data_IF_501209315470
#
_entry.id   IF_501209315470
#
_cell.length_a   1.000
_cell.length_b   1.000
_cell.length_c   1.000
_cell.angle_alpha   90.00
_cell.angle_beta   90.00
_cell.angle_gamma   90.00
#
_symmetry.space_group_name_H-M   'P 1'
#
loop_
_entity.id
_entity.type
_entity.pdbx_description
1 polymer ?
#
# COMPACT_ATOMS: atom_id res chain seq x y z
N UNK A 1 -15.71 19.26 -24.34
CA UNK A 1 -15.43 18.09 -24.42
C UNK A 1 -13.90 17.63 -24.33
N UNK A 2 -13.41 16.66 -23.15
CA UNK A 2 -12.21 16.64 -23.22
C UNK A 2 -12.25 15.13 -23.23
N UNK A 3 -10.97 14.46 -24.27
CA UNK A 3 -10.65 13.18 -24.63
C UNK A 3 -9.23 12.95 -23.63
N UNK A 4 -8.99 12.16 -23.07
CA UNK A 4 -7.82 11.40 -22.41
C UNK A 4 -7.34 10.45 -23.54
N UNK A 5 -6.09 11.03 -24.13
CA UNK A 5 -5.06 10.17 -24.56
C UNK A 5 -4.38 9.07 -23.93
N UNK A 6 -4.61 8.22 -23.62
CA UNK A 6 -4.50 6.61 -23.07
C UNK A 6 -2.77 6.56 -23.55
N UNK A 7 -1.35 6.59 -22.65
CA UNK A 7 0.11 6.64 -22.57
C UNK A 7 0.19 4.69 -22.95
N UNK A 8 0.42 4.07 -23.85
CA UNK A 8 0.43 2.79 -23.93
C UNK A 8 2.08 2.67 -23.17
N UNK A 9 2.12 2.03 -22.55
CA UNK A 9 3.18 1.57 -21.47
C UNK A 9 4.15 0.16 -22.70
N UNK A 10 5.52 0.91 -22.50
CA UNK A 10 6.57 0.25 -23.48
C UNK A 10 6.97 -0.42 -22.12
N UNK A 11 6.91 -1.41 -22.36
CA UNK A 11 7.87 -2.52 -20.97
C UNK A 11 9.77 -2.56 -22.00
N UNK A 12 10.44 -1.88 -21.31
CA UNK A 12 11.87 -2.08 -22.17
C UNK A 12 12.80 -3.18 -20.99
N UNK A 13 13.09 -4.27 -21.26
CA UNK A 13 13.84 -5.29 -20.57
C UNK A 13 15.28 -4.78 -20.97
N UNK A 14 15.67 -4.50 -19.79
CA UNK A 14 17.02 -4.32 -19.49
C UNK A 14 17.97 -5.88 -18.91
N UNK A 15 19.08 -6.02 -19.68
CA UNK A 15 19.65 -7.12 -19.33
C UNK A 15 20.73 -7.06 -17.72
N UNK A 16 20.75 -7.86 -16.76
CA UNK A 16 21.85 -7.41 -15.69
C UNK A 16 23.49 -8.07 -16.68
N UNK A 17 24.42 -7.23 -16.55
CA UNK A 17 25.63 -7.80 -16.90
C UNK A 17 26.37 -7.71 -15.67
N UNK A 18 26.82 -8.97 -14.97
CA UNK A 18 27.55 -8.86 -13.64
C UNK A 18 29.40 -8.94 -14.30
N UNK A 19 30.38 -7.88 -13.75
CA UNK A 19 31.41 -7.43 -14.26
C UNK A 19 32.28 -7.97 -12.40
N UNK A 20 33.52 -9.02 -12.85
CA UNK A 20 34.20 -9.32 -12.29
C UNK A 20 35.08 -8.83 -11.89
N UNK A 21 34.84 -8.36 -10.03
CA UNK A 21 36.22 -8.00 -9.34
C UNK A 21 37.51 -8.91 -9.52
N UNK A 22 38.74 -8.23 -9.76
CA UNK A 22 39.96 -9.11 -9.86
C UNK A 22 40.89 -8.64 -8.91
N UNK A 23 40.80 -9.73 -7.86
CA UNK A 23 41.36 -9.79 -6.72
C UNK A 23 42.86 -9.86 -6.89
N UNK A 24 43.32 -8.52 -7.14
CA UNK A 24 44.95 -8.67 -6.80
C UNK A 24 45.63 -9.42 -5.64
N UNK A 25 46.49 -10.59 -5.47
CA UNK A 25 46.74 -11.21 -4.42
C UNK A 25 48.46 -10.47 -4.33
N UNK A 26 48.07 -9.97 -2.99
CA UNK A 26 49.34 -9.24 -2.39
C UNK A 26 50.16 -10.70 -1.68
N UNK A 27 51.54 -10.57 -2.59
CA UNK A 27 52.53 -10.92 -1.97
C UNK A 27 53.28 -10.22 -1.04
N UNK A 28 53.63 -10.71 -0.22
CA UNK A 28 54.79 -10.32 1.12
C UNK A 28 55.79 -9.46 1.12
N UNK A 29 56.38 -8.30 1.70
CA UNK A 29 57.40 -7.82 2.11
C UNK A 29 58.22 -6.52 1.11
N UNK A 30 58.97 -5.38 1.60
CA UNK A 30 58.77 -4.90 3.26
C UNK A 30 59.05 -3.55 3.20
N UNK A 31 58.81 -2.83 4.08
CA UNK A 31 58.75 -1.70 4.47
C UNK A 31 60.12 -0.98 4.02
N UNK A 32 59.73 0.18 2.77
CA UNK A 32 60.74 1.48 3.24
C UNK A 32 60.34 2.58 3.29
N UNK A 33 61.25 2.86 4.24
CA UNK A 33 60.92 4.31 4.84
C UNK A 33 60.86 5.38 4.08
N UNK A 34 59.91 6.41 3.56
CA UNK A 34 59.73 7.52 2.83
C UNK A 34 59.88 8.39 4.58
N UNK A 35 60.74 9.31 3.66
CA UNK A 35 61.15 10.44 4.72
C UNK A 35 60.15 11.78 5.04
N UNK A 36 59.58 11.97 5.86
CA UNK A 36 58.77 12.68 6.59
C UNK A 36 58.98 14.38 6.28
N UNK A 37 60.49 14.83 6.23
CA UNK A 37 60.79 16.35 5.15
C UNK A 37 60.77 16.52 3.99
N UNK A 38 59.96 15.57 3.17
CA UNK A 38 59.59 16.00 1.89
C UNK A 38 57.97 16.39 2.02
N UNK A 39 57.39 16.44 3.34
CA UNK A 39 56.22 16.90 3.18
C UNK A 39 56.10 18.31 3.87
N UNK A 40 56.66 19.27 2.95
CA UNK A 40 56.76 20.63 3.21
C UNK A 40 54.92 21.50 2.55
N UNK A 41 54.01 20.74 3.06
CA UNK A 41 52.99 21.05 2.55
C UNK A 41 52.35 23.20 3.22
N UNK A 42 53.26 23.51 3.29
CA UNK A 42 53.29 24.86 3.84
C UNK A 42 54.55 25.85 2.99
N UNK A 43 55.08 25.75 1.91
CA UNK A 43 56.03 26.76 1.22
C UNK A 43 55.05 27.33 0.14
N UNK A 44 54.65 28.49 0.81
CA UNK A 44 54.28 29.21 -0.04
C UNK A 44 55.38 30.28 -0.93
N UNK A 45 55.58 29.27 -2.04
CA UNK A 45 56.49 30.05 -3.14
C UNK A 45 55.33 30.74 -4.15
N UNK A 46 54.69 31.66 -4.05
CA UNK A 46 54.35 32.36 -5.40
C UNK A 46 55.35 32.36 -6.19
N UNK A 47 54.47 31.93 -7.68
CA UNK A 47 54.62 32.83 -8.56
C UNK A 47 55.14 31.58 -9.61
N UNK A 48 54.29 31.98 -10.68
CA UNK A 48 54.59 31.10 -12.47
C UNK A 48 53.80 29.54 -12.79
N UNK A 49 52.63 30.00 -12.43
CA UNK A 49 51.79 28.99 -13.84
C UNK A 49 50.88 29.70 -14.41
N UNK A 50 50.20 29.94 -15.28
CA UNK A 50 48.88 29.62 -15.22
C UNK A 50 48.09 28.58 -15.46
N UNK A 51 47.79 28.01 -14.40
CA UNK A 51 47.20 26.73 -13.96
C UNK A 51 45.55 27.26 -14.90
N UNK A 52 45.75 26.71 -15.64
CA UNK A 52 44.60 25.83 -16.57
C UNK A 52 43.97 25.17 -15.48
N UNK A 53 42.63 24.92 -15.11
CA UNK A 53 41.78 24.39 -14.51
C UNK A 53 41.76 23.07 -14.86
N UNK A 54 42.69 21.82 -14.67
CA UNK A 54 42.71 20.84 -15.22
C UNK A 54 42.10 20.11 -14.02
N UNK A 55 40.92 19.42 -14.58
CA UNK A 55 40.05 18.32 -14.19
C UNK A 55 40.81 17.42 -13.47
N UNK A 56 41.17 16.87 -12.38
CA UNK A 56 41.49 16.08 -11.69
C UNK A 56 41.58 15.04 -12.70
N UNK A 57 42.80 14.71 -13.33
CA UNK A 57 42.73 12.80 -14.12
C UNK A 57 41.71 11.83 -14.04
N UNK A 58 40.59 11.93 -14.51
CA UNK A 58 39.68 11.28 -14.12
C UNK A 58 39.98 9.55 -13.75
N UNK A 59 39.55 9.37 -12.29
CA UNK A 59 39.79 8.20 -12.24
C UNK A 59 38.65 7.31 -12.32
N UNK A 60 38.80 5.96 -13.36
CA UNK A 60 37.77 4.86 -13.76
C UNK A 60 36.35 5.39 -12.44
N UNK A 61 36.74 5.48 -11.00
CA UNK A 61 35.69 6.08 -10.18
C UNK A 61 35.07 6.81 -10.16
N UNK A 62 35.45 7.93 -10.63
CA UNK A 62 34.74 9.47 -11.10
C UNK A 62 34.13 10.05 -12.35
N UNK A 63 34.24 8.75 -13.26
CA UNK A 63 33.81 8.65 -14.55
C UNK A 63 32.39 7.87 -14.34
N UNK A 64 32.65 7.17 -13.66
CA UNK A 64 31.47 6.22 -13.43
C UNK A 64 30.47 6.95 -12.84
N UNK A 65 30.98 7.62 -11.16
CA UNK A 65 29.79 8.48 -10.59
C UNK A 65 29.35 9.58 -11.39
N UNK A 66 30.00 10.23 -12.45
CA UNK A 66 29.73 11.05 -13.32
C UNK A 66 28.59 10.52 -14.02
N UNK A 67 28.56 9.29 -14.85
CA UNK A 67 27.81 8.76 -15.80
C UNK A 67 27.01 8.06 -14.39
N UNK A 68 26.81 7.74 -13.72
CA UNK A 68 25.37 7.56 -12.81
C UNK A 68 24.70 8.55 -12.51
N UNK A 69 25.16 9.62 -11.98
CA UNK A 69 24.69 10.87 -12.23
C UNK A 69 23.98 11.48 -12.66
N UNK A 70 24.85 11.49 -14.08
CA UNK A 70 24.22 11.69 -15.56
C UNK A 70 22.33 11.06 -16.01
N UNK A 71 22.50 9.77 -15.60
CA UNK A 71 21.69 8.92 -15.71
C UNK A 71 20.56 9.02 -14.71
N UNK A 72 20.93 9.09 -13.41
CA UNK A 72 20.05 9.55 -12.11
C UNK A 72 19.50 10.98 -12.29
N UNK A 73 19.92 11.63 -13.48
CA UNK A 73 19.41 12.95 -13.14
C UNK A 73 17.85 13.33 -13.52
N UNK A 74 17.84 12.67 -14.71
CA UNK A 74 16.14 13.09 -15.26
C UNK A 74 15.57 12.03 -14.38
N UNK A 75 15.85 10.86 -14.04
CA UNK A 75 14.60 10.37 -12.63
C UNK A 75 14.61 10.82 -11.44
N UNK A 76 15.76 11.64 -10.98
CA UNK A 76 15.28 12.73 -9.97
C UNK A 76 14.84 13.68 -10.14
N UNK A 77 14.65 14.41 -11.50
CA UNK A 77 13.64 15.41 -11.70
C UNK A 77 12.50 15.34 -11.82
N UNK A 78 11.94 13.79 -12.72
CA UNK A 78 10.74 13.41 -12.44
C UNK A 78 9.98 12.75 -10.99
N UNK A 79 10.65 12.13 -10.00
CA UNK A 79 10.45 11.58 -8.96
C UNK A 79 10.11 13.29 -8.33
N UNK A 80 11.41 14.26 -7.93
CA UNK A 80 10.94 15.64 -7.47
C UNK A 80 9.48 16.22 -8.09
N UNK A 81 8.95 15.87 -9.31
CA UNK A 81 7.93 16.67 -9.71
C UNK A 81 6.27 15.39 -9.02
N UNK A 82 6.28 14.68 -9.28
CA UNK A 82 5.64 13.45 -8.64
C UNK A 82 5.19 13.46 -7.30
N UNK A 83 6.58 13.59 -6.10
CA UNK A 83 6.73 13.84 -5.14
C UNK A 83 6.06 15.29 -4.22
N UNK A 84 6.38 16.61 -5.21
CA UNK A 84 5.55 17.35 -5.28
C UNK A 84 3.89 17.60 -5.27
N UNK A 85 3.59 16.80 -6.41
CA UNK A 85 2.27 16.38 -6.49
C UNK A 85 1.25 15.46 -5.03
N UNK A 86 2.35 14.49 -5.22
CA UNK A 86 1.75 13.73 -4.37
C UNK A 86 1.91 14.18 -2.47
N UNK A 87 2.87 15.12 -2.25
CA UNK A 87 2.62 15.24 -0.97
C UNK A 87 1.53 15.87 -0.66
N UNK A 88 0.45 17.23 -1.45
CA UNK A 88 -0.32 18.10 -0.89
C UNK A 88 -1.62 16.89 -0.74
N UNK A 89 -1.58 16.13 -1.98
CA UNK A 89 -3.07 14.97 -1.52
C UNK A 89 -2.30 14.34 -0.39
N UNK A 90 -1.56 13.68 0.15
CA UNK A 90 -1.38 12.84 1.65
C UNK A 90 -1.81 13.60 2.75
N UNK A 91 -0.79 14.96 2.70
CA UNK A 91 -1.07 16.12 3.68
C UNK A 91 -2.61 16.08 4.07
N UNK A 92 -3.60 16.57 2.78
CA UNK A 92 -4.85 17.03 2.62
C UNK A 92 -5.99 15.72 3.03
N UNK A 93 -5.28 13.92 2.63
CA UNK A 93 -6.17 12.97 3.09
C UNK A 93 -5.66 12.61 4.82
N UNK A 94 -4.33 13.23 5.28
CA UNK A 94 -4.21 12.76 6.53
C UNK A 94 -4.80 13.94 7.38
N UNK A 95 -4.99 15.00 6.68
CA UNK A 95 -5.91 16.13 7.60
C UNK A 95 -7.24 15.86 7.62
N UNK A 96 -7.77 15.25 6.37
CA UNK A 96 -8.78 14.60 6.56
C UNK A 96 -9.34 13.45 7.52
N UNK A 97 -8.22 13.00 7.61
CA UNK A 97 -8.20 11.75 8.40
C UNK A 97 -8.82 12.03 10.01
N UNK A 98 -7.68 13.40 10.47
CA UNK A 98 -7.90 14.18 11.51
C UNK A 98 -9.23 14.14 11.85
N UNK A 99 -9.40 15.21 10.94
CA UNK A 99 -10.73 15.98 11.25
C UNK A 99 -11.84 14.34 11.21
N UNK A 100 -11.81 13.91 10.17
CA UNK A 100 -12.57 12.82 10.11
C UNK A 100 -12.60 12.07 11.44
N UNK A 101 -11.32 11.55 12.55
CA UNK A 101 -11.38 10.67 13.89
C UNK A 101 -11.95 11.73 14.82
N UNK A 102 -11.69 13.33 14.51
CA UNK A 102 -12.64 14.04 15.85
C UNK A 102 -14.06 13.77 15.82
N UNK A 103 -14.99 13.20 14.68
CA UNK A 103 -15.81 13.32 14.75
C UNK A 103 -15.93 11.97 14.78
N UNK A 104 -15.82 10.54 14.69
CA UNK A 104 -15.92 9.36 15.35
C UNK A 104 -15.34 9.18 16.57
N UNK A 105 -14.79 10.09 17.25
CA UNK A 105 -14.49 9.98 18.97
C UNK A 105 -15.76 10.27 19.61
N UNK A 106 -16.45 11.25 19.51
CA UNK A 106 -17.57 11.54 20.03
C UNK A 106 -18.83 11.90 19.03
N UNK A 107 -18.96 10.25 18.41
CA UNK A 107 -20.19 10.85 17.11
C UNK A 107 -21.47 11.30 18.05
N UNK A 108 -22.58 12.18 17.56
CA UNK A 108 -23.41 11.84 18.02
C UNK A 108 -24.52 11.19 17.81
N UNK A 109 -25.38 10.51 18.29
CA UNK A 109 -26.38 9.53 18.27
C UNK A 109 -26.81 9.03 17.08
N UNK A 110 -26.84 9.68 16.47
CA UNK A 110 -27.32 9.84 14.76
C UNK A 110 -26.46 9.69 13.69
N UNK A 111 -25.22 9.92 14.19
CA UNK A 111 -24.06 9.86 12.99
C UNK A 111 -24.09 8.16 12.07
N UNK A 112 -24.35 7.01 12.59
CA UNK A 112 -24.10 5.67 12.55
C UNK A 112 -25.37 5.45 11.52
N UNK A 113 -26.67 6.04 12.03
CA UNK A 113 -27.66 5.16 11.40
C UNK A 113 -27.84 6.09 9.69
N UNK A 114 -27.22 7.17 9.79
CA UNK A 114 -27.35 8.24 8.07
C UNK A 114 -26.02 7.67 7.95
N UNK A 115 -25.24 7.17 8.13
CA UNK A 115 -23.99 7.23 7.47
C UNK A 115 -23.84 5.32 6.87
N UNK A 116 -24.68 4.56 7.45
CA UNK A 116 -25.01 3.43 7.11
C UNK A 116 -26.53 4.04 5.97
N UNK A 117 -26.98 4.56 5.97
CA UNK A 117 -28.00 4.90 4.70
C UNK A 117 -27.39 5.58 3.97
N UNK A 118 -26.77 6.50 4.07
CA UNK A 118 -25.64 7.32 2.84
C UNK A 118 -24.69 5.72 1.79
N UNK A 119 -24.22 5.18 2.83
CA UNK A 119 -23.10 4.24 2.18
C UNK A 119 -24.09 3.12 1.83
N UNK A 120 -25.10 2.80 2.17
CA UNK A 120 -26.11 1.57 1.68
C UNK A 120 -26.97 1.90 0.13
N UNK A 121 -26.98 3.25 0.47
CA UNK A 121 -27.74 4.18 -0.95
C UNK A 121 -26.55 3.77 -1.74
N UNK A 122 -25.52 4.42 -1.65
CA UNK A 122 -24.31 4.39 -2.57
C UNK A 122 -23.94 3.43 -3.41
N UNK A 123 -23.56 2.09 -2.10
CA UNK A 123 -23.07 0.74 -3.17
C UNK A 123 -24.64 0.42 -4.22
N UNK A 124 -25.43 0.53 -3.16
CA UNK A 124 -26.81 0.15 -4.31
C UNK A 124 -27.36 0.87 -5.55
N UNK A 125 -26.64 1.63 -5.52
CA UNK A 125 -26.43 3.15 -6.66
C UNK A 125 -25.84 2.43 -7.48
N UNK A 126 -23.86 2.68 -6.75
CA UNK A 126 -23.03 1.33 -7.75
C UNK A 126 -23.57 0.19 -8.58
N UNK A 127 -24.41 -0.29 -7.86
CA UNK A 127 -24.34 -1.82 -8.29
C UNK A 127 -25.71 -1.50 -9.10
N UNK A 128 -26.72 -0.30 -8.91
CA UNK A 128 -27.37 0.08 -10.20
C UNK A 128 -26.77 0.70 -11.02
N UNK A 129 -25.33 1.39 -10.90
CA UNK A 129 -25.18 2.05 -12.02
C UNK A 129 -24.18 1.30 -12.60
N UNK A 130 -23.57 0.23 -12.42
CA UNK A 130 -22.26 -0.54 -13.30
C UNK A 130 -23.71 -1.72 -14.03
N UNK A 131 -24.10 -1.51 -15.53
CA UNK A 131 -24.87 -2.37 -16.14
C UNK A 131 -24.16 -3.73 -16.38
N UNK A 132 -24.62 -4.51 -14.64
CA UNK A 132 -24.36 -5.73 -15.02
C UNK A 132 -25.57 -6.54 -15.00
N UNK A 133 -25.82 -7.64 -15.60
CA UNK A 133 -26.76 -8.71 -16.08
C UNK A 133 -27.39 -9.22 -14.97
N UNK A 134 -26.56 -8.77 -13.26
CA UNK A 134 -27.12 -9.02 -12.07
C UNK A 134 -28.38 -8.28 -11.93
N UNK A 135 -28.81 -7.13 -12.75
CA UNK A 135 -29.94 -6.38 -13.10
C UNK A 135 -31.21 -7.00 -13.44
N UNK A 136 -31.19 -7.51 -14.74
CA UNK A 136 -31.71 -8.48 -15.20
C UNK A 136 -32.32 -9.55 -14.39
N UNK A 137 -31.51 -10.30 -13.84
CA UNK A 137 -31.87 -11.30 -13.14
C UNK A 137 -32.38 -10.87 -11.71
N UNK A 138 -32.31 -9.82 -10.59
CA UNK A 138 -33.00 -9.63 -9.93
C UNK A 138 -33.87 -9.34 -9.63
N UNK A 139 -34.03 -7.98 -11.01
CA UNK A 139 -35.28 -7.46 -11.31
C UNK A 139 -36.71 -8.34 -11.97
N UNK A 140 -35.69 -9.15 -13.02
CA UNK A 140 -37.10 -10.01 -13.39
C UNK A 140 -37.39 -11.11 -12.68
N UNK A 141 -36.32 -11.79 -11.51
CA UNK A 141 -36.75 -12.58 -10.66
C UNK A 141 -37.84 -12.19 -9.44
N UNK A 142 -37.34 -10.83 -8.92
CA UNK A 142 -37.77 -10.32 -7.92
C UNK A 142 -39.06 -10.15 -8.40
N UNK A 143 -39.48 -9.51 -9.44
CA UNK A 143 -40.77 -8.70 -10.01
C UNK A 143 -41.70 -9.83 -10.31
N UNK A 144 -40.84 -11.18 -10.89
CA UNK A 144 -41.80 -12.06 -11.06
C UNK A 144 -42.23 -13.27 -9.67
N UNK A 145 -41.48 -13.17 -8.77
CA UNK A 145 -41.83 -13.69 -7.15
C UNK A 145 -42.42 -12.58 -6.76
N UNK A 146 -42.52 -11.18 -6.94
CA UNK A 146 -43.61 -10.81 -6.02
C UNK A 146 -45.08 -10.65 -6.83
N UNK A 147 -45.19 -10.45 -7.99
CA UNK A 147 -46.11 -10.95 -8.84
C UNK A 147 -46.99 -12.24 -8.59
N UNK A 148 -45.74 -13.17 -8.57
CA UNK A 148 -46.65 -14.09 -7.70
C UNK A 148 -46.75 -15.06 -6.70
N UNK A 149 -46.39 -14.14 -5.29
CA UNK A 149 -46.78 -13.79 -4.36
C UNK A 149 -47.72 -13.20 -4.13
N UNK A 150 -48.69 -12.04 -5.09
CA UNK A 150 -49.71 -11.28 -4.60
C UNK A 150 -50.71 -12.31 -5.36
N UNK A 151 -50.64 -13.13 -6.58
CA UNK A 151 -51.61 -13.67 -7.35
C UNK A 151 -51.94 -15.35 -6.51
N UNK A 152 -50.46 -15.72 -5.29
CA UNK A 152 -51.34 -16.57 -4.56
C UNK A 152 -50.37 -16.66 -3.31
N UNK A 153 -51.53 -15.85 -2.57
CA UNK A 153 -50.47 -15.73 -1.03
C UNK A 153 -50.45 -16.71 -0.46
N UNK A 154 -51.83 -17.54 -0.47
CA UNK A 154 -51.47 -18.69 0.71
C UNK A 154 -50.43 -19.54 0.48
N UNK A 155 -49.73 -20.12 -0.24
CA UNK A 155 -48.96 -20.65 -0.91
C UNK A 155 -47.37 -19.57 -0.95
N UNK A 156 -47.79 -18.11 -0.57
CA UNK A 156 -46.48 -17.08 -0.37
C UNK A 156 -46.39 -17.73 0.96
N UNK A 157 -47.44 -17.76 1.93
CA UNK A 157 -47.12 -17.87 3.69
C UNK A 157 -46.45 -18.66 4.02
N UNK A 158 -46.97 -20.04 3.52
CA UNK A 158 -45.94 -21.36 3.86
C UNK A 158 -45.03 -21.68 3.56
N UNK A 159 -44.26 -20.80 2.55
CA UNK A 159 -43.25 -21.30 1.80
C UNK A 159 -42.33 -20.35 3.02
N UNK A 160 -42.73 -19.22 2.86
CA UNK A 160 -42.32 -17.79 4.16
C UNK A 160 -42.46 -18.10 5.64
N UNK A 161 -42.97 -19.26 6.13
CA UNK A 161 -43.11 -19.59 7.22
C UNK A 161 -42.05 -20.80 7.41
N UNK A 162 -41.92 -21.42 6.48
CA UNK A 162 -40.87 -22.60 6.94
C UNK A 162 -39.11 -22.04 6.60
N UNK A 163 -39.30 -21.27 5.52
CA UNK A 163 -38.13 -20.48 4.42
C UNK A 163 -37.38 -19.66 5.88
N UNK A 164 -38.17 -19.15 6.90
CA UNK A 164 -38.28 -18.11 8.03
C UNK A 164 -37.63 -18.58 8.90
N UNK A 165 -38.17 -19.94 9.67
CA UNK A 165 -37.42 -20.57 10.67
C UNK A 165 -36.56 -21.55 10.53
N UNK A 166 -36.08 -21.88 9.12
CA UNK A 166 -34.57 -22.01 8.50
C UNK A 166 -33.82 -20.97 8.63
N UNK A 167 -34.22 -20.25 8.45
CA UNK A 167 -33.26 -18.67 8.65
C UNK A 167 -33.14 -18.18 9.59
N UNK A 168 -33.80 -18.22 10.75
CA UNK A 168 -33.94 -17.84 12.18
C UNK A 168 -32.92 -19.23 12.72
N UNK A 169 -32.97 -20.16 11.98
CA UNK A 169 -32.19 -21.19 13.21
C UNK A 169 -30.41 -21.41 12.57
N UNK A 170 -30.38 -20.95 11.36
CA UNK A 170 -29.28 -20.46 10.82
C UNK A 170 -28.51 -19.45 11.16
N UNK A 171 -29.72 -18.43 11.45
CA UNK A 171 -29.03 -17.11 12.37
C UNK A 171 -28.77 -17.28 13.98
N UNK A 172 -29.46 -17.90 13.94
CA UNK A 172 -29.40 -18.34 15.66
C UNK A 172 -28.22 -19.43 16.14
N UNK A 173 -27.84 -20.45 15.41
CA UNK A 173 -26.99 -21.14 14.74
C UNK A 173 -25.26 -20.28 14.89
N UNK A 174 -25.25 -19.20 13.70
CA UNK A 174 -23.80 -18.24 13.31
C UNK A 174 -23.89 -17.33 14.57
N UNK A 175 -25.00 -16.73 15.22
CA UNK A 175 -24.94 -15.88 16.64
C UNK A 175 -23.95 -16.24 17.42
N UNK A 176 -24.34 -18.02 17.87
CA UNK A 176 -24.18 -18.99 18.76
C UNK A 176 -22.76 -18.93 18.58
N UNK A 177 -22.43 -19.74 17.20
CA UNK A 177 -21.11 -19.63 16.63
C UNK A 177 -20.03 -18.47 16.74
N UNK A 178 -20.53 -17.43 16.51
CA UNK A 178 -19.86 -16.20 17.11
C UNK A 178 -19.75 -16.46 18.52
N UNK A 179 -20.67 -16.14 18.81
CA UNK A 179 -20.60 -15.84 20.74
C UNK A 179 -19.18 -17.03 21.03
N UNK A 180 -19.41 -18.08 20.47
CA UNK A 180 -18.06 -19.12 21.24
C UNK A 180 -17.13 -18.68 20.37
N UNK A 181 -16.46 -18.23 19.36
CA UNK A 181 -15.73 -17.75 19.13
C UNK A 181 -14.88 -16.73 19.64
N UNK A 182 -16.03 -15.71 20.30
CA UNK A 182 -15.52 -14.65 20.67
C UNK A 182 -15.17 -14.75 22.78
N UNK A 183 -16.16 -15.86 22.89
CA UNK A 183 -15.93 -16.26 24.49
C UNK A 183 -14.73 -17.32 24.75
N UNK A 184 -13.86 -17.67 22.93
CA UNK A 184 -12.46 -18.62 23.71
C UNK A 184 -11.68 -17.54 23.07
N UNK A 185 -11.35 -16.33 22.99
CA UNK A 185 -10.49 -15.19 23.33
C UNK A 185 -10.28 -14.22 24.23
N UNK A 186 -9.76 -13.81 25.08
CA UNK A 186 -8.94 -14.75 25.55
C UNK A 186 -8.76 -14.65 27.19
N UNK A 187 -9.66 -16.18 27.44
CA UNK A 187 -9.68 -16.01 29.46
C UNK A 187 -8.76 -17.30 29.58
N UNK A 188 -9.55 -18.54 28.81
CA UNK A 188 -8.64 -19.46 28.73
C UNK A 188 -7.31 -20.16 28.78
N UNK A 189 -6.97 -18.97 27.69
CA UNK A 189 -5.12 -18.93 27.82
C UNK A 189 -4.27 -18.39 28.98
N UNK A 190 -5.04 -17.83 29.62
CA UNK A 190 -4.39 -17.23 30.57
C UNK A 190 -4.84 -18.56 31.76
N UNK A 191 -4.94 -19.18 32.30
CA UNK A 191 -5.28 -20.15 33.12
C UNK A 191 -4.65 -21.80 32.88
N UNK A 192 -4.67 -21.93 31.17
CA UNK A 192 -4.29 -22.84 31.31
C UNK A 192 -2.69 -23.31 31.30
N UNK A 193 -2.35 -22.24 30.98
CA UNK A 193 -0.46 -21.77 31.00
C UNK A 193 0.09 -21.73 32.49
N UNK A 194 -0.49 -21.82 33.23
CA UNK A 194 -0.93 -21.74 34.89
C UNK A 194 -0.66 -23.25 35.61
N UNK A 195 -0.97 -23.69 35.14
CA UNK A 195 -1.71 -25.52 35.68
C UNK A 195 -0.52 -26.22 34.92
N UNK A 196 -0.06 -26.31 34.57
CA UNK A 196 0.96 -26.89 33.43
C UNK A 196 2.85 -26.91 33.97
N UNK A 197 2.76 -26.09 34.35
CA UNK A 197 4.17 -25.66 35.14
C UNK A 197 4.32 -26.07 36.97
N UNK A 198 3.14 -26.19 37.70
CA UNK A 198 3.05 -26.79 38.72
C UNK A 198 3.12 -28.53 38.98
N UNK A 199 3.46 -29.31 37.74
CA UNK A 199 3.26 -30.51 37.84
C UNK A 199 4.73 -31.14 37.07
N UNK A 200 5.70 -30.77 37.15
CA UNK A 200 6.71 -30.93 36.84
C UNK A 200 7.94 -31.19 37.93
#
# INVERSE_FOLDING_TARGET
>A
MYKFAGFAGATGALGLRSGSVFAATAEDEPRKTLNIDELSLYSRAQLQHPAEHQEPERGQIEGSIAVLRELAQPSLSWCQGVYGAVKPRVTSAVQFGQNSYGYLKNPPAEFYPRAAVITFTGILGVFLGRGSKLKRVIYSTGLMTVATSLYYPQEAVSVTKRSGDRVYEWMLQAYVSMEKLVKNTPKDHAEQSSNEETKS
#
